data_IF_712002748534
#
_entry.id   IF_712002748534
#
_cell.length_a   1.000
_cell.length_b   1.000
_cell.length_c   1.000
_cell.angle_alpha   90.00
_cell.angle_beta   90.00
_cell.angle_gamma   90.00
#
_symmetry.space_group_name_H-M   'P 1'
#
loop_
_entity.id
_entity.type
_entity.pdbx_description
1 polymer ?
#
# COMPACT_ATOMS: atom_id res chain seq x y z
N UNK A 1 -35.09 -27.81 -4.02
CA UNK A 1 -34.44 -26.39 -4.45
C UNK A 1 -35.67 -25.85 -4.51
N UNK A 2 -36.52 -24.77 -3.19
CA UNK A 2 -37.64 -24.68 -3.72
C UNK A 2 -37.90 -23.70 -4.16
N UNK A 3 -39.30 -23.36 -5.17
CA UNK A 3 -39.52 -22.81 -5.92
C UNK A 3 -39.48 -21.11 -5.52
N UNK A 4 -39.93 -20.93 -4.60
CA UNK A 4 -39.46 -19.63 -3.35
C UNK A 4 -38.07 -19.16 -3.16
N UNK A 5 -37.20 -19.97 -3.38
CA UNK A 5 -35.99 -19.37 -3.24
C UNK A 5 -35.43 -19.14 -4.27
N UNK A 6 -35.88 -19.92 -5.68
CA UNK A 6 -35.43 -19.19 -6.93
C UNK A 6 -36.22 -18.49 -7.49
N UNK A 7 -37.30 -17.85 -7.08
CA UNK A 7 -38.04 -16.47 -7.22
C UNK A 7 -37.30 -15.27 -6.36
N UNK A 8 -37.30 -15.53 -5.02
CA UNK A 8 -36.33 -14.51 -4.10
C UNK A 8 -35.28 -14.20 -5.05
N UNK A 9 -34.51 -15.37 -4.93
CA UNK A 9 -32.70 -14.83 -5.79
C UNK A 9 -33.29 -13.84 -6.90
N UNK A 10 -33.96 -14.42 -7.74
CA UNK A 10 -34.92 -13.78 -9.22
C UNK A 10 -34.79 -12.30 -8.95
N UNK A 11 -35.77 -12.00 -8.05
CA UNK A 11 -36.25 -10.80 -7.32
C UNK A 11 -34.95 -9.68 -7.06
N UNK A 12 -33.93 -10.30 -6.45
CA UNK A 12 -32.62 -9.56 -6.28
C UNK A 12 -31.67 -9.01 -6.86
N UNK A 13 -31.98 -10.59 -7.73
CA UNK A 13 -31.01 -10.14 -8.76
C UNK A 13 -31.22 -9.51 -10.21
N UNK A 14 -32.98 -8.56 -10.15
CA UNK A 14 -33.41 -7.72 -10.87
C UNK A 14 -33.49 -6.31 -10.06
N UNK A 15 -33.55 -6.59 -8.67
CA UNK A 15 -33.23 -5.27 -7.93
C UNK A 15 -32.13 -4.03 -8.60
N UNK A 16 -31.12 -4.30 -8.81
CA UNK A 16 -29.75 -3.32 -9.19
C UNK A 16 -30.30 -3.18 -10.35
N UNK A 17 -30.51 -3.63 -11.41
CA UNK A 17 -30.94 -2.73 -12.97
C UNK A 17 -31.96 -2.21 -12.48
N UNK A 18 -33.06 -2.42 -11.99
CA UNK A 18 -34.28 -1.69 -11.52
C UNK A 18 -34.17 -0.71 -10.92
N UNK A 19 -33.12 -0.40 -9.99
CA UNK A 19 -32.94 0.48 -8.93
C UNK A 19 -31.94 1.51 -10.16
N UNK A 20 -31.51 1.15 -11.21
CA UNK A 20 -30.42 2.23 -11.82
C UNK A 20 -30.89 2.55 -13.10
N UNK A 21 -31.83 1.98 -13.59
CA UNK A 21 -33.41 2.20 -14.52
C UNK A 21 -34.13 3.51 -13.85
N UNK A 22 -34.33 3.27 -12.50
CA UNK A 22 -35.14 4.29 -12.16
C UNK A 22 -34.91 5.61 -11.57
N UNK A 23 -33.18 5.04 -11.49
CA UNK A 23 -32.36 6.37 -10.84
C UNK A 23 -32.61 7.72 -12.27
N UNK A 24 -31.68 6.98 -13.43
CA UNK A 24 -31.59 7.65 -14.80
C UNK A 24 -32.57 8.29 -15.28
N UNK A 25 -33.80 7.47 -15.11
CA UNK A 25 -35.25 8.19 -15.77
C UNK A 25 -36.43 9.12 -14.63
N UNK A 26 -36.15 9.07 -13.52
CA UNK A 26 -37.11 9.99 -12.30
C UNK A 26 -36.28 10.82 -12.02
N UNK A 27 -35.71 11.72 -12.96
CA UNK A 27 -35.24 13.82 -13.08
C UNK A 27 -35.84 14.65 -13.92
N UNK A 28 -37.38 14.60 -14.17
CA UNK A 28 -37.88 15.51 -14.79
C UNK A 28 -39.27 15.78 -14.01
N UNK A 29 -39.73 16.51 -13.85
CA UNK A 29 -40.99 17.05 -12.62
C UNK A 29 -42.09 16.55 -13.51
N UNK A 30 -43.67 16.71 -12.74
CA UNK A 30 -44.48 16.51 -13.13
C UNK A 30 -45.07 17.64 -14.39
N UNK A 31 -45.85 17.16 -15.00
CA UNK A 31 -47.01 17.32 -16.11
C UNK A 31 -46.61 16.52 -17.64
N UNK A 32 -47.56 15.45 -17.61
CA UNK A 32 -47.72 14.73 -18.70
C UNK A 32 -47.61 12.95 -18.86
N UNK A 33 -48.08 12.74 -17.31
CA UNK A 33 -48.11 11.47 -16.84
C UNK A 33 -49.04 10.35 -17.48
N UNK A 34 -50.25 10.66 -18.67
CA UNK A 34 -50.83 9.88 -19.63
C UNK A 34 -50.18 9.83 -21.02
N UNK A 35 -49.81 10.95 -21.57
CA UNK A 35 -48.90 10.85 -22.60
C UNK A 35 -47.15 10.13 -22.82
N UNK A 36 -46.72 10.11 -21.87
CA UNK A 36 -45.82 9.54 -21.23
C UNK A 36 -45.68 8.12 -21.45
N UNK A 37 -46.95 7.67 -20.63
CA UNK A 37 -47.31 5.83 -20.69
C UNK A 37 -46.86 5.20 -21.97
N UNK A 38 -47.47 6.28 -22.95
CA UNK A 38 -47.81 5.49 -23.94
C UNK A 38 -46.29 5.61 -25.16
N UNK A 39 -45.62 6.78 -24.65
CA UNK A 39 -44.42 6.46 -24.86
C UNK A 39 -43.23 5.22 -24.75
N UNK A 40 -43.52 4.94 -23.11
CA UNK A 40 -42.81 4.21 -22.42
C UNK A 40 -43.20 3.09 -23.13
N UNK A 41 -44.37 2.15 -23.54
CA UNK A 41 -44.78 1.06 -23.94
C UNK A 41 -44.17 0.64 -25.40
N UNK A 42 -43.92 1.84 -25.97
CA UNK A 42 -43.13 1.69 -27.41
C UNK A 42 -41.73 1.01 -26.94
N UNK A 43 -41.27 2.14 -26.17
CA UNK A 43 -39.69 1.98 -25.86
C UNK A 43 -39.61 0.83 -25.32
N UNK A 44 -39.96 0.07 -24.27
CA UNK A 44 -40.37 -1.39 -23.75
C UNK A 44 -39.87 -2.10 -24.71
N UNK A 45 -40.87 -2.06 -25.44
CA UNK A 45 -40.27 -3.12 -26.62
C UNK A 45 -38.50 -3.59 -27.31
N UNK A 46 -38.44 -2.41 -27.27
CA UNK A 46 -36.40 -2.47 -27.83
C UNK A 46 -35.96 -2.59 -26.78
N UNK A 47 -35.89 -2.48 -25.22
CA UNK A 47 -35.47 -2.66 -24.24
C UNK A 47 -35.34 -4.43 -23.80
N UNK A 48 -36.56 -4.61 -24.28
CA UNK A 48 -36.91 -6.57 -24.08
C UNK A 48 -36.04 -7.61 -25.31
N UNK A 49 -35.03 -6.55 -26.37
CA UNK A 49 -34.04 -6.88 -27.00
C UNK A 49 -32.57 -7.31 -26.16
N UNK A 50 -32.22 -5.96 -25.57
CA UNK A 50 -31.13 -6.14 -24.37
C UNK A 50 -31.43 -7.38 -23.36
N UNK A 51 -32.93 -7.91 -22.92
CA UNK A 51 -33.30 -8.88 -22.36
C UNK A 51 -33.15 -10.12 -22.64
N UNK A 52 -32.62 -10.27 -24.15
CA UNK A 52 -32.02 -11.79 -24.52
C UNK A 52 -31.90 -12.70 -23.57
N UNK A 53 -32.01 -13.69 -22.95
CA UNK A 53 -31.69 -14.78 -22.27
C UNK A 53 -29.94 -14.71 -22.12
N UNK A 54 -29.99 -14.92 -23.90
CA UNK A 54 -28.36 -14.98 -24.11
C UNK A 54 -27.36 -13.79 -23.94
N UNK A 55 -27.99 -12.69 -24.18
CA UNK A 55 -26.86 -11.18 -24.18
C UNK A 55 -26.76 -11.42 -22.54
N UNK A 56 -27.67 -11.45 -21.86
CA UNK A 56 -28.04 -11.41 -20.27
C UNK A 56 -27.07 -12.34 -19.92
N UNK A 57 -27.20 -13.49 -20.09
CA UNK A 57 -25.98 -14.91 -19.49
C UNK A 57 -24.98 -14.72 -19.37
N UNK A 58 -24.62 -13.81 -20.95
CA UNK A 58 -23.01 -13.79 -21.65
C UNK A 58 -22.49 -12.53 -20.62
N UNK A 59 -23.03 -11.48 -20.46
CA UNK A 59 -22.73 -10.51 -19.87
C UNK A 59 -22.58 -11.16 -18.37
N UNK A 60 -23.79 -12.07 -17.81
CA UNK A 60 -23.43 -12.45 -16.56
C UNK A 60 -21.92 -13.47 -16.38
N UNK A 61 -22.52 -14.03 -17.40
CA UNK A 61 -20.94 -14.74 -17.22
C UNK A 61 -19.52 -13.98 -17.40
N UNK A 62 -19.41 -13.15 -18.36
CA UNK A 62 -18.07 -12.66 -18.10
C UNK A 62 -18.28 -11.69 -16.68
N UNK A 63 -19.07 -11.27 -15.60
CA UNK A 63 -18.51 -10.70 -14.99
C UNK A 63 -18.85 -11.52 -13.59
N UNK A 64 -19.08 -12.88 -13.56
CA UNK A 64 -18.93 -13.86 -12.38
C UNK A 64 -17.68 -14.58 -13.05
N UNK A 65 -17.32 -14.88 -14.24
CA UNK A 65 -15.49 -15.47 -14.23
C UNK A 65 -14.60 -14.44 -13.85
N UNK A 66 -14.99 -13.00 -13.88
CA UNK A 66 -14.39 -12.11 -13.68
C UNK A 66 -13.67 -11.96 -12.16
N UNK A 67 -14.80 -12.50 -11.49
CA UNK A 67 -14.54 -12.69 -9.67
C UNK A 67 -13.35 -13.82 -9.88
N UNK A 68 -12.07 -13.19 -9.03
CA UNK A 68 -11.16 -14.53 -8.98
C UNK A 68 -11.92 -15.22 -7.76
N UNK A 69 -11.66 -16.42 -8.01
CA UNK A 69 -12.17 -17.29 -7.01
C UNK A 69 -11.93 -17.35 -5.66
N UNK A 70 -11.63 -16.60 -4.69
CA UNK A 70 -11.17 -16.06 -3.74
C UNK A 70 -12.18 -15.08 -2.80
N UNK A 71 -13.31 -14.71 -3.54
CA UNK A 71 -14.47 -13.69 -2.66
C UNK A 71 -15.36 -14.52 -1.51
N UNK A 72 -14.77 -15.16 -0.09
CA UNK A 72 -14.97 -15.21 0.77
C UNK A 72 -15.83 -13.90 1.56
N UNK A 73 -16.79 -13.49 1.68
CA UNK A 73 -17.09 -12.41 2.79
C UNK A 73 -17.07 -12.55 4.09
N UNK A 74 -16.80 -13.86 4.45
CA UNK A 74 -16.37 -13.59 5.97
C UNK A 74 -15.04 -13.91 6.24
N UNK A 75 -13.80 -13.86 5.15
CA UNK A 75 -12.47 -13.62 5.28
C UNK A 75 -12.53 -11.78 5.12
N UNK A 76 -13.20 -11.16 4.64
CA UNK A 76 -13.55 -10.01 4.68
C UNK A 76 -13.34 -8.94 5.84
N UNK A 77 -14.01 -9.24 6.94
CA UNK A 77 -13.99 -8.51 8.68
C UNK A 77 -12.70 -9.63 8.98
N UNK A 78 -11.36 -9.60 8.37
CA UNK A 78 -10.14 -9.07 9.30
C UNK A 78 -10.05 -8.31 9.22
N UNK A 79 -10.50 -7.07 10.43
CA UNK A 79 -9.67 -6.23 10.90
C UNK A 79 -8.48 -6.12 10.59
N UNK A 80 -8.12 -4.97 9.81
CA UNK A 80 -6.82 -4.93 10.01
C UNK A 80 -6.34 -3.76 10.98
N UNK A 81 -5.90 -4.13 12.12
CA UNK A 81 -5.21 -4.00 13.09
C UNK A 81 -3.87 -3.39 12.62
N UNK A 82 -3.61 -2.42 11.84
CA UNK A 82 -1.72 -2.50 10.99
C UNK A 82 -0.79 -2.39 11.51
N UNK A 83 -0.84 -2.40 13.00
CA UNK A 83 0.19 -2.82 14.37
C UNK A 83 0.47 -3.97 14.86
N UNK A 84 0.36 -5.22 14.58
CA UNK A 84 0.65 -6.37 15.59
C UNK A 84 0.84 -7.66 14.20
N UNK A 85 1.02 -7.44 13.18
CA UNK A 85 1.65 -8.87 12.13
C UNK A 85 2.77 -8.12 11.83
N UNK A 86 4.01 -9.12 11.74
CA UNK A 86 5.56 -9.00 11.23
C UNK A 86 5.08 -9.16 9.89
N UNK A 87 5.31 -8.05 8.88
CA UNK A 87 5.10 -8.71 6.85
C UNK A 87 5.69 -10.23 7.19
N UNK A 88 4.72 -10.79 6.60
CA UNK A 88 5.67 -12.11 5.87
C UNK A 88 6.39 -12.35 5.24
N UNK A 89 7.23 -12.94 6.22
CA UNK A 89 8.89 -13.05 4.97
C UNK A 89 8.65 -13.61 3.85
N UNK A 90 7.48 -14.44 3.19
CA UNK A 90 8.04 -14.27 2.13
C UNK A 90 7.75 -12.80 1.06
N UNK A 91 6.85 -11.75 1.82
CA UNK A 91 6.69 -10.38 1.03
C UNK A 91 7.76 -10.13 0.78
N UNK A 92 8.96 -10.06 1.73
CA UNK A 92 9.94 -9.57 1.88
C UNK A 92 10.93 -9.92 1.15
N UNK A 93 10.75 -11.23 0.77
CA UNK A 93 11.64 -11.81 -0.76
C UNK A 93 11.30 -11.73 -1.69
N UNK A 94 10.05 -11.19 -1.87
CA UNK A 94 9.22 -10.78 -3.03
C UNK A 94 9.37 -9.03 -3.46
N UNK A 95 9.40 -8.53 -2.16
CA UNK A 95 9.86 -7.11 -2.94
C UNK A 95 11.01 -6.83 -2.89
N UNK A 96 11.73 -7.78 -2.46
CA UNK A 96 13.64 -7.09 -2.59
C UNK A 96 14.36 -8.09 -3.14
N UNK A 97 13.83 -8.97 -4.40
CA UNK A 97 14.92 -9.70 -5.33
C UNK A 97 16.22 -8.94 -5.68
N UNK A 98 16.31 -8.08 -4.87
CA UNK A 98 17.32 -6.79 -5.64
C UNK A 98 18.61 -6.96 -4.52
N UNK A 99 18.39 -7.70 -3.20
CA UNK A 99 19.47 -7.10 -1.97
C UNK A 99 18.93 -6.17 -0.67
N UNK A 100 19.20 -6.12 0.09
CA UNK A 100 18.67 -6.18 1.56
C UNK A 100 19.19 -4.93 2.19
N UNK A 101 18.70 -4.26 1.38
CA UNK A 101 18.92 -2.04 1.69
C UNK A 101 18.87 -2.08 3.32
N UNK A 102 19.80 -2.51 4.08
CA UNK A 102 19.52 -2.81 5.76
C UNK A 102 17.57 -3.18 5.88
N UNK A 103 17.15 -3.66 4.82
CA UNK A 103 15.54 -4.10 5.39
C UNK A 103 15.78 -5.78 5.45
N UNK A 104 16.32 -6.37 5.11
CA UNK A 104 16.38 -7.82 5.88
C UNK A 104 15.82 -8.25 7.21
N UNK A 105 14.94 -9.06 7.33
CA UNK A 105 14.22 -9.78 8.55
C UNK A 105 14.95 -10.00 9.78
N UNK A 106 16.71 -10.20 9.72
CA UNK A 106 17.14 -10.51 10.72
C UNK A 106 17.07 -9.64 11.87
N UNK A 107 16.98 -10.29 12.99
CA UNK A 107 17.43 -8.91 14.22
C UNK A 107 18.27 -9.32 14.42
N UNK A 108 18.57 -7.79 14.75
CA UNK A 108 20.19 -7.26 15.18
C UNK A 108 19.70 -7.17 16.52
N UNK A 109 20.26 -8.34 17.20
CA UNK A 109 20.19 -8.92 18.26
C UNK A 109 22.01 -8.02 19.02
N UNK A 110 22.54 -7.66 18.24
CA UNK A 110 24.14 -6.95 18.90
C UNK A 110 24.34 -5.79 17.95
N UNK A 111 24.43 -4.92 18.72
CA UNK A 111 25.11 -3.42 17.61
C UNK A 111 26.73 -3.24 17.77
N UNK A 112 27.30 -3.74 16.89
CA UNK A 112 28.65 -2.92 16.68
C UNK A 112 29.17 -1.98 17.16
N UNK A 113 30.40 -1.23 17.69
CA UNK A 113 30.72 -0.17 18.08
C UNK A 113 30.79 0.64 16.53
N UNK A 114 30.93 -0.33 15.83
CA UNK A 114 30.92 1.06 14.41
C UNK A 114 29.94 1.68 13.90
N UNK A 115 28.60 0.93 14.24
CA UNK A 115 27.46 1.41 14.33
C UNK A 115 27.40 2.57 14.61
N UNK A 116 27.06 3.64 14.33
CA UNK A 116 27.04 4.84 15.15
C UNK A 116 25.97 5.54 15.32
N UNK A 117 24.50 5.52 14.40
CA UNK A 117 23.35 5.96 14.31
C UNK A 117 22.51 4.66 14.65
N UNK A 118 21.33 5.19 15.15
CA UNK A 118 20.23 4.43 15.29
C UNK A 118 19.55 4.53 14.61
N UNK A 119 17.99 3.57 14.62
CA UNK A 119 16.54 3.92 14.04
C UNK A 119 15.79 5.09 14.61
N UNK A 120 15.41 5.17 14.04
CA UNK A 120 14.22 6.64 14.35
C UNK A 120 14.94 8.20 14.43
N UNK A 121 16.46 8.12 14.77
CA UNK A 121 17.11 9.34 14.85
C UNK A 121 16.57 10.05 13.07
N UNK A 122 16.65 11.25 13.19
CA UNK A 122 16.59 12.53 11.74
C UNK A 122 17.85 12.71 11.79
N UNK A 123 17.97 12.69 10.09
CA UNK A 123 19.62 13.12 9.84
C UNK A 123 19.34 14.55 9.00
N UNK A 124 20.47 15.33 8.12
CA UNK A 124 20.67 15.08 7.00
C UNK A 124 22.09 15.23 6.84
N UNK A 125 21.46 14.84 5.32
CA UNK A 125 23.00 14.53 4.09
C UNK A 125 23.84 15.45 3.86
N UNK A 126 25.09 15.05 4.32
CA UNK A 126 26.10 16.07 4.69
C UNK A 126 26.33 16.69 3.03
N UNK A 127 26.61 15.88 2.25
CA UNK A 127 26.77 16.32 0.37
C UNK A 127 25.13 17.57 -0.02
N UNK A 128 24.42 16.47 -0.03
CA UNK A 128 22.84 16.68 -0.79
C UNK A 128 21.99 17.84 0.35
N UNK A 129 22.32 17.76 1.83
CA UNK A 129 21.09 19.02 2.13
C UNK A 129 19.91 18.18 3.24
N UNK A 130 19.69 16.91 2.40
CA UNK A 130 18.24 16.28 2.23
C UNK A 130 17.95 15.99 3.80
N UNK A 131 16.54 15.87 4.60
CA UNK A 131 16.90 15.69 5.35
C UNK A 131 15.60 13.91 5.27
N UNK A 132 16.30 12.87 6.57
CA UNK A 132 15.26 12.02 6.40
C UNK A 132 15.11 11.42 7.83
N UNK A 133 15.13 10.01 7.88
CA UNK A 133 14.64 9.66 9.15
C UNK A 133 15.34 8.40 9.21
N UNK A 134 15.89 7.65 9.98
CA UNK A 134 17.15 6.28 9.88
C UNK A 134 15.84 5.18 10.21
N UNK A 135 15.46 4.01 9.28
CA UNK A 135 14.76 3.11 9.11
C UNK A 135 15.60 1.37 9.35
N UNK A 136 16.59 1.80 9.07
CA UNK A 136 17.49 0.77 9.43
C UNK A 136 19.06 0.65 9.04
N UNK A 137 19.82 -0.18 9.59
CA UNK A 137 21.28 0.16 9.32
C UNK A 137 21.65 -1.34 8.64
N UNK A 138 22.69 -1.86 8.43
CA UNK A 138 23.41 -3.25 7.50
C UNK A 138 25.40 -2.12 8.50
N UNK A 139 25.73 -3.51 9.14
CA UNK A 139 27.66 -3.01 9.48
C UNK A 139 28.43 -3.12 8.35
N UNK A 140 27.96 -3.71 7.10
CA UNK A 140 28.33 -3.59 5.93
C UNK A 140 27.83 -3.73 4.89
N UNK A 141 27.68 -2.70 3.72
CA UNK A 141 26.82 -2.93 2.76
C UNK A 141 25.92 -4.16 2.85
N UNK A 142 24.92 -3.94 2.40
CA UNK A 142 24.03 -5.26 1.83
C UNK A 142 22.80 -4.92 1.07
N UNK A 143 23.30 -4.54 -0.28
CA UNK A 143 22.92 -4.44 -1.63
C UNK A 143 23.61 -5.12 -2.92
N UNK A 144 22.88 -5.08 -4.10
CA UNK A 144 23.47 -5.57 -5.34
C UNK A 144 24.91 -5.11 -5.69
N UNK A 145 25.75 -6.16 -5.99
CA UNK A 145 26.81 -5.03 -6.64
C UNK A 145 26.52 -3.77 -7.40
N UNK A 146 25.72 -4.46 -8.16
CA UNK A 146 26.10 -3.36 -9.49
C UNK A 146 25.24 -2.03 -8.87
N UNK A 147 24.03 -2.33 -8.03
CA UNK A 147 23.84 -1.03 -7.33
C UNK A 147 24.81 -0.17 -6.41
N UNK A 148 25.74 -0.89 -5.58
CA UNK A 148 26.91 -0.10 -5.44
C UNK A 148 28.08 0.03 -5.76
N UNK A 149 28.07 -0.68 -7.42
CA UNK A 149 29.09 -0.27 -8.26
C UNK A 149 28.60 1.12 -8.73
N UNK A 150 27.53 1.32 -8.60
CA UNK A 150 27.08 2.56 -9.36
C UNK A 150 26.61 3.65 -8.24
N UNK A 151 26.51 3.50 -6.92
CA UNK A 151 26.12 4.36 -6.07
C UNK A 151 27.42 4.71 -4.98
N UNK A 152 28.45 3.61 -5.06
CA UNK A 152 29.71 3.89 -4.24
C UNK A 152 30.90 4.42 -5.45
N UNK A 153 30.57 4.73 -6.56
CA UNK A 153 31.52 5.05 -7.20
C UNK A 153 33.05 5.90 -6.92
N UNK A 154 33.69 5.29 -7.04
CA UNK A 154 35.55 5.61 -6.43
C UNK A 154 35.62 5.53 -4.98
N UNK A 155 34.73 5.09 -4.60
CA UNK A 155 34.61 4.72 -2.50
C UNK A 155 34.64 3.47 -2.08
N UNK A 156 35.42 2.77 -2.67
CA UNK A 156 35.49 1.24 -1.84
C UNK A 156 34.87 1.29 -0.64
N UNK A 157 35.96 1.95 0.18
CA UNK A 157 35.48 1.75 1.79
C UNK A 157 33.98 2.33 2.06
N UNK A 158 33.03 2.52 1.05
CA UNK A 158 31.25 2.51 1.79
C UNK A 158 30.99 1.06 1.72
N UNK A 159 31.46 -0.18 0.91
CA UNK A 159 30.83 -1.28 1.15
C UNK A 159 31.37 -2.22 2.26
N UNK A 160 32.16 -1.59 2.97
CA UNK A 160 33.16 -2.20 4.35
C UNK A 160 32.52 -1.27 5.59
N UNK A 161 32.24 -0.09 5.14
CA UNK A 161 31.73 0.73 6.56
C UNK A 161 30.01 0.03 6.63
N UNK A 162 29.61 0.50 7.69
CA UNK A 162 28.23 0.54 7.64
C UNK A 162 27.21 1.55 6.82
N UNK A 163 26.09 0.95 6.52
CA UNK A 163 24.79 2.23 5.68
C UNK A 163 24.17 2.11 6.17
N UNK A 164 23.26 3.00 5.99
CA UNK A 164 21.68 3.29 6.69
C UNK A 164 20.36 3.20 5.58
N UNK A 165 19.16 2.96 5.82
CA UNK A 165 18.65 3.14 5.06
C UNK A 165 17.59 3.89 5.74
N UNK A 166 17.15 5.05 5.47
CA UNK A 166 16.48 5.94 5.18
C UNK A 166 15.37 6.62 4.61
N UNK A 167 14.42 7.12 5.33
CA UNK A 167 13.18 7.84 4.22
C UNK A 167 13.22 9.19 4.76
N UNK A 168 13.58 9.59 3.17
CA UNK A 168 13.61 11.15 2.78
C UNK A 168 12.41 11.51 2.98
N UNK A 169 12.59 13.21 3.72
CA UNK A 169 11.37 14.52 3.73
C UNK A 169 10.93 14.72 2.24
N UNK A 170 9.66 14.50 2.19
CA UNK A 170 9.08 14.87 0.80
C UNK A 170 9.06 16.04 -0.03
N UNK A 171 9.62 16.87 0.91
CA UNK A 171 9.63 18.38 0.60
C UNK A 171 11.35 18.86 0.62
N UNK A 172 11.99 18.08 0.55
CA UNK A 172 13.27 17.98 -0.07
C UNK A 172 13.69 17.32 -1.49
N UNK A 173 13.26 16.01 -1.53
CA UNK A 173 13.57 15.14 -2.38
C UNK A 173 11.98 14.12 -2.88
N UNK A 174 11.79 13.96 -4.16
CA UNK A 174 10.89 13.34 -4.60
C UNK A 174 10.53 12.05 -4.52
N UNK A 175 12.37 11.20 -4.12
CA UNK A 175 12.27 10.63 -3.93
C UNK A 175 11.55 9.81 -2.32
N UNK A 176 11.41 8.58 -2.00
CA UNK A 176 10.50 8.02 -0.79
C UNK A 176 11.77 7.36 0.48
N UNK A 177 12.55 6.77 -0.24
CA UNK A 177 13.41 5.85 0.33
C UNK A 177 14.96 5.85 0.00
N UNK A 178 16.24 6.04 0.55
CA UNK A 178 17.11 5.92 -0.06
C UNK A 178 18.70 4.88 0.53
N UNK A 179 19.52 4.69 0.31
CA UNK A 179 20.25 4.03 1.10
C UNK A 179 21.74 4.81 1.15
N UNK A 180 22.44 5.26 2.14
CA UNK A 180 23.24 6.01 2.26
C UNK A 180 24.91 5.40 3.16
N UNK A 181 26.04 5.89 3.12
CA UNK A 181 27.37 5.41 4.08
C UNK A 181 27.31 6.21 5.12
N UNK A 182 27.40 5.24 6.13
CA UNK A 182 27.75 5.93 7.35
C UNK A 182 28.05 8.20 7.47
N UNK A 183 29.24 8.01 6.58
CA UNK A 183 29.72 9.06 6.42
C UNK A 183 29.05 10.50 6.03
N UNK A 184 28.26 10.15 5.08
CA UNK A 184 27.05 11.11 4.94
C UNK A 184 26.04 11.51 5.81
N UNK A 185 26.30 10.75 6.89
CA UNK A 185 25.19 11.51 8.19
C UNK A 185 25.21 12.25 9.01
N UNK A 186 24.50 12.89 9.32
CA UNK A 186 24.69 14.13 10.28
C UNK A 186 22.86 14.60 11.33
N UNK A 187 23.58 13.82 12.55
CA UNK A 187 22.01 14.06 13.35
C UNK A 187 21.24 15.50 13.63
N UNK A 188 20.13 15.64 13.08
CA UNK A 188 19.63 16.73 13.75
C UNK A 188 18.24 16.97 14.65
N UNK A 189 18.41 17.53 14.93
CA UNK A 189 16.90 17.61 16.20
C UNK A 189 15.96 18.42 16.16
N UNK A 190 14.87 18.27 16.27
CA UNK A 190 13.70 19.63 16.40
C UNK A 190 13.15 19.39 14.87
N UNK A 191 13.72 18.36 13.95
CA UNK A 191 12.88 18.18 12.64
C UNK A 191 12.26 17.32 12.55
N UNK A 192 10.68 17.48 12.02
CA UNK A 192 9.65 16.49 11.49
C UNK A 192 9.93 16.03 10.23
N UNK A 193 10.58 14.89 9.75
CA UNK A 193 10.02 14.69 8.19
C UNK A 193 8.56 14.24 7.88
N UNK A 194 8.42 14.80 6.72
CA UNK A 194 6.94 14.54 5.96
C UNK A 194 7.44 13.04 5.05
N UNK A 195 6.66 12.28 4.91
CA UNK A 195 6.73 11.26 4.70
C UNK A 195 5.91 10.11 4.62
N UNK A 196 4.89 10.00 3.44
CA UNK A 196 3.75 8.70 3.36
C UNK A 196 3.80 7.65 4.33
N UNK A 197 5.03 7.10 3.97
CA UNK A 197 5.92 5.67 4.73
C UNK A 197 5.60 5.78 5.92
N UNK A 198 6.49 7.19 6.41
CA UNK A 198 6.73 7.23 8.08
C UNK A 198 5.83 6.20 8.86
N UNK A 199 4.18 6.40 8.89
CA UNK A 199 3.20 5.93 9.87
C UNK A 199 3.68 4.01 9.45
N UNK A 200 4.47 3.64 8.59
CA UNK A 200 4.84 2.12 8.45
C UNK A 200 5.70 1.47 9.77
N UNK A 201 6.58 2.59 9.95
CA UNK A 201 7.72 2.11 11.27
C UNK A 201 7.69 2.97 12.41
N UNK A 202 6.85 4.00 12.24
CA UNK A 202 6.84 4.58 13.59
C UNK A 202 5.72 5.09 14.19
N UNK A 203 5.54 5.57 15.47
CA UNK A 203 4.37 5.67 16.14
C UNK A 203 4.15 6.92 16.64
N UNK A 204 5.13 7.54 16.56
CA UNK A 204 5.40 9.24 17.20
C UNK A 204 6.79 10.11 17.13
N UNK A 205 6.67 10.51 16.95
CA UNK A 205 7.83 12.11 17.19
C UNK A 205 8.01 12.43 18.77
N UNK A 206 9.00 12.47 19.14
CA UNK A 206 9.43 12.90 20.76
C UNK A 206 9.81 14.13 20.90
N UNK A 207 10.35 14.96 19.96
CA UNK A 207 10.69 15.83 19.35
C UNK A 207 12.48 16.05 19.04
N UNK A 208 13.47 15.03 19.15
CA UNK A 208 14.40 14.57 18.82
C UNK A 208 14.48 13.13 18.33
N UNK A 209 13.99 12.30 18.27
CA UNK A 209 13.73 11.20 17.33
C UNK A 209 12.32 10.65 17.20
N UNK A 210 11.86 9.80 16.52
CA UNK A 210 10.97 8.97 16.16
C UNK A 210 10.70 7.35 16.65
N UNK A 211 9.91 7.46 17.71
CA UNK A 211 9.79 6.05 18.35
C UNK A 211 9.37 5.26 17.61
N UNK A 212 10.10 3.83 17.28
CA UNK A 212 9.95 2.76 16.80
C UNK A 212 8.00 2.15 16.72
N UNK A 213 7.78 1.31 15.86
CA UNK A 213 6.43 0.34 16.24
C UNK A 213 7.25 -1.17 16.79
N UNK A 214 6.00 -1.43 17.50
CA UNK A 214 6.68 -2.86 18.22
C UNK A 214 7.51 -3.62 16.99
N UNK A 215 6.90 -3.65 15.74
CA UNK A 215 7.63 -4.90 14.80
C UNK A 215 9.22 -4.21 14.66
N UNK A 216 9.29 -3.19 14.36
CA UNK A 216 10.60 -2.52 14.20
C UNK A 216 11.72 -2.84 14.99
N UNK A 217 11.05 -2.24 16.78
CA UNK A 217 12.09 -2.18 18.07
C UNK A 217 11.83 -4.00 18.21
N UNK A 218 11.34 -5.46 17.97
CA UNK A 218 11.41 -6.58 18.09
C UNK A 218 12.96 -6.59 16.90
N UNK A 219 13.30 -5.96 16.10
CA UNK A 219 14.19 -6.13 15.07
C UNK A 219 15.50 -5.24 15.31
N UNK A 220 15.29 -4.43 16.29
CA UNK A 220 16.28 -3.63 16.63
C UNK A 220 16.30 -3.46 17.88
N UNK A 221 16.64 -4.15 18.34
CA UNK A 221 16.09 -4.22 20.33
C UNK A 221 17.25 -3.31 20.85
N UNK A 222 18.14 -3.10 20.65
CA UNK A 222 19.22 -2.05 21.22
C UNK A 222 19.49 -0.58 20.76
N UNK A 223 18.26 -0.52 19.83
CA UNK A 223 18.38 1.26 19.03
C UNK A 223 17.47 2.25 20.38
#
# INVERSE_FOLDING_TARGET
MDRLALLQFGLLLLAVPLQYFILMKWSSKDIEQTQAITKITNQIKQVFHYLSPTTWFNWFISFVIEIPLGFNPLLHKRTWKRGMESPATEVYYMREKYGYFATSPAIRSSRSEYVKFRVGQVIRHKIYGYRAVIIGWDEIASAPDQWLDEHHQGHPEYRVQPNYSVLLDTRDRRAHKTYIPQEHIEVIQNSKIVNAQLSDYFSFFDGTQYIMQQWLQEQYPLD
#
